data_IF_721939716537
#
_entry.id   IF_721939716537
#
_cell.length_a   1.000
_cell.length_b   1.000
_cell.length_c   1.000
_cell.angle_alpha   90.00
_cell.angle_beta   90.00
_cell.angle_gamma   90.00
#
_symmetry.space_group_name_H-M   'P 1'
#
loop_
_entity.id
_entity.type
_entity.pdbx_description
1 polymer ?
#
# COMPACT_ATOMS: atom_id res chain seq x y z
N UNK A 1 -28.89 64.61 45.10
CA UNK A 1 -27.46 64.99 44.24
C UNK A 1 -27.37 63.24 43.72
N UNK A 2 -27.68 62.56 42.83
CA UNK A 2 -27.79 60.90 42.85
C UNK A 2 -26.62 61.13 41.90
N UNK A 3 -25.46 60.53 42.57
CA UNK A 3 -24.40 59.50 41.14
C UNK A 3 -24.67 58.51 40.70
N UNK A 4 -25.26 58.52 39.14
CA UNK A 4 -25.23 57.12 38.38
C UNK A 4 -24.11 56.83 38.04
N UNK A 5 -23.73 55.54 38.60
CA UNK A 5 -22.70 54.97 38.57
C UNK A 5 -23.61 53.90 37.24
N UNK A 6 -22.30 54.06 36.24
CA UNK A 6 -22.98 53.53 34.42
C UNK A 6 -21.67 52.53 34.52
N UNK A 7 -22.38 51.22 35.40
CA UNK A 7 -21.29 49.99 35.11
C UNK A 7 -21.57 49.67 33.59
N UNK A 8 -20.68 49.98 32.80
CA UNK A 8 -20.12 49.37 30.97
C UNK A 8 -20.25 48.14 31.60
N UNK A 9 -21.04 47.52 31.57
CA UNK A 9 -21.16 46.17 31.77
C UNK A 9 -20.57 46.03 29.99
N UNK A 10 -18.76 45.94 30.52
CA UNK A 10 -18.04 45.29 29.16
C UNK A 10 -18.41 43.97 29.07
N UNK A 11 -19.56 43.42 28.40
CA UNK A 11 -19.61 42.08 27.60
C UNK A 11 -18.06 41.93 26.92
N UNK A 12 -17.75 41.18 27.33
CA UNK A 12 -16.57 40.38 26.66
C UNK A 12 -17.29 39.72 26.37
N UNK A 13 -17.79 39.64 25.30
CA UNK A 13 -17.88 38.21 24.00
C UNK A 13 -16.77 37.72 24.03
N UNK A 14 -16.48 36.52 25.10
CA UNK A 14 -16.11 35.85 24.77
C UNK A 14 -16.39 35.29 23.25
N UNK A 15 -16.07 35.56 22.24
CA UNK A 15 -16.04 34.86 21.36
C UNK A 15 -14.90 33.93 21.74
N UNK A 16 -15.35 32.53 21.40
CA UNK A 16 -14.86 31.42 21.65
C UNK A 16 -14.94 31.04 19.88
N UNK A 17 -14.13 31.90 19.61
CA UNK A 17 -13.65 31.58 18.13
C UNK A 17 -13.19 30.15 18.54
N UNK A 18 -14.47 28.99 18.70
CA UNK A 18 -13.99 27.71 18.27
C UNK A 18 -13.59 27.52 16.71
N UNK A 19 -12.30 28.18 17.18
CA UNK A 19 -11.12 27.40 16.26
C UNK A 19 -11.91 25.70 16.24
N UNK A 20 -13.11 24.79 16.15
CA UNK A 20 -12.97 23.90 15.45
C UNK A 20 -11.88 24.32 14.34
N UNK A 21 -10.66 23.96 14.56
CA UNK A 21 -9.87 23.84 13.04
C UNK A 21 -10.91 22.98 12.07
N UNK A 22 -11.32 23.87 11.09
CA UNK A 22 -12.54 23.01 10.33
C UNK A 22 -11.09 21.95 9.99
N UNK A 23 -11.58 20.41 10.23
CA UNK A 23 -11.50 19.65 9.99
C UNK A 23 -11.70 19.39 8.63
N UNK A 24 -11.49 19.14 7.24
CA UNK A 24 -11.41 19.22 6.42
C UNK A 24 -12.43 18.38 6.26
N UNK A 25 -13.88 17.93 6.25
CA UNK A 25 -14.35 16.83 7.02
C UNK A 25 -14.31 15.59 5.57
N UNK A 26 -13.87 14.77 5.58
CA UNK A 26 -13.59 13.92 4.19
C UNK A 26 -15.24 13.88 3.64
N UNK A 27 -14.66 14.44 2.45
CA UNK A 27 -16.10 14.52 1.12
C UNK A 27 -16.60 12.81 1.56
N UNK A 28 -17.84 12.67 0.97
CA UNK A 28 -18.83 11.59 0.55
C UNK A 28 -17.73 11.25 -0.36
N UNK A 29 -16.97 9.64 0.22
CA UNK A 29 -16.68 8.84 -1.03
C UNK A 29 -15.05 9.00 -0.65
N UNK A 30 -14.22 9.77 0.23
CA UNK A 30 -13.04 9.95 0.40
C UNK A 30 -12.36 8.60 1.07
N UNK A 31 -11.67 8.61 0.76
CA UNK A 31 -11.01 6.76 1.58
C UNK A 31 -9.07 6.88 1.49
N UNK A 32 -8.90 6.52 2.42
CA UNK A 32 -7.44 6.60 2.53
C UNK A 32 -6.73 4.64 2.59
N UNK A 33 -5.38 5.02 1.77
CA UNK A 33 -5.24 3.37 1.40
C UNK A 33 -3.69 3.79 2.37
N UNK A 34 -3.71 2.31 3.07
CA UNK A 34 -2.13 2.13 3.58
C UNK A 34 -1.35 1.15 3.38
N UNK A 35 -0.29 1.54 3.18
CA UNK A 35 0.95 0.50 2.95
C UNK A 35 1.83 -0.41 3.65
N UNK A 36 1.65 -1.30 4.46
CA UNK A 36 2.33 -2.14 5.08
C UNK A 36 3.72 -2.76 4.45
N UNK A 37 4.43 -3.37 4.81
CA UNK A 37 5.51 -4.47 4.59
C UNK A 37 5.61 -5.82 5.40
N UNK A 38 6.87 -5.58 6.13
CA UNK A 38 7.06 -6.67 7.05
C UNK A 38 6.73 -6.37 8.19
N UNK A 39 6.06 -7.69 9.01
CA UNK A 39 5.76 -7.02 10.41
C UNK A 39 6.60 -8.25 11.33
N UNK A 40 7.69 -7.45 12.46
CA UNK A 40 8.08 -8.92 12.87
C UNK A 40 7.54 -9.04 14.16
N UNK A 41 7.81 -10.22 15.04
CA UNK A 41 7.76 -9.94 16.60
C UNK A 41 9.30 -9.95 17.12
N UNK A 42 8.45 -9.13 18.16
CA UNK A 42 10.46 -8.52 18.72
C UNK A 42 10.42 -9.78 20.03
N UNK A 43 9.44 -9.97 20.35
CA UNK A 43 9.93 -10.73 21.35
C UNK A 43 10.41 -12.51 21.22
N UNK A 44 9.95 -12.97 19.94
CA UNK A 44 10.73 -13.91 19.20
C UNK A 44 11.78 -13.78 18.00
N UNK A 45 12.25 -12.89 17.85
CA UNK A 45 13.48 -12.25 16.90
C UNK A 45 13.77 -10.91 17.13
N UNK A 46 14.79 -11.10 18.38
CA UNK A 46 14.83 -9.62 18.53
C UNK A 46 16.10 -9.33 17.86
N UNK A 47 17.11 -10.36 17.03
CA UNK A 47 18.67 -9.82 16.67
C UNK A 47 18.26 -9.40 15.04
N UNK A 48 16.54 -9.35 14.82
CA UNK A 48 16.18 -9.52 13.16
C UNK A 48 16.62 -7.97 12.62
N UNK A 49 17.32 -8.17 11.49
CA UNK A 49 17.68 -7.18 10.73
C UNK A 49 16.31 -6.55 10.43
N UNK A 50 16.01 -4.79 10.91
CA UNK A 50 15.04 -4.73 10.75
C UNK A 50 15.25 -3.39 9.79
N UNK A 51 14.49 -3.72 8.39
CA UNK A 51 14.42 -2.64 7.69
C UNK A 51 13.43 -1.17 7.61
N UNK A 52 13.86 -0.38 7.42
CA UNK A 52 13.04 1.18 7.49
C UNK A 52 11.40 0.96 7.37
N UNK A 53 10.99 -0.24 6.33
CA UNK A 53 9.18 -0.82 6.47
C UNK A 53 8.95 -1.77 6.89
N UNK A 54 10.05 -2.23 8.47
CA UNK A 54 9.69 -3.24 8.76
C UNK A 54 8.76 -2.47 10.25
N UNK A 55 7.65 -3.31 11.08
CA UNK A 55 7.01 -2.44 12.09
C UNK A 55 6.79 -4.14 12.73
N UNK A 56 6.87 -3.59 14.43
CA UNK A 56 6.57 -4.83 15.07
C UNK A 56 4.95 -5.20 15.36
N UNK A 57 4.68 -6.62 15.70
CA UNK A 57 3.79 -6.79 15.46
C UNK A 57 2.64 -5.92 16.88
N UNK A 58 3.53 -5.22 17.73
CA UNK A 58 3.34 -4.54 18.68
C UNK A 58 2.89 -3.11 18.11
N UNK A 59 3.66 -2.14 17.14
CA UNK A 59 3.08 -1.20 16.47
C UNK A 59 1.67 -1.31 15.77
N UNK A 60 1.41 -2.71 14.84
CA UNK A 60 0.29 -2.97 13.92
C UNK A 60 -0.63 -2.99 14.75
N UNK A 61 -0.43 -3.50 16.03
CA UNK A 61 -1.99 -3.78 16.65
C UNK A 61 -2.33 -2.08 17.34
N UNK A 62 -1.59 -1.90 17.90
CA UNK A 62 -1.84 -0.64 18.34
C UNK A 62 -2.35 0.60 16.63
N UNK A 63 -2.07 0.41 15.92
CA UNK A 63 -2.51 0.86 14.55
C UNK A 63 -3.75 0.46 14.56
N UNK A 64 -4.09 -0.78 14.69
CA UNK A 64 -5.48 -1.66 14.89
C UNK A 64 -6.22 -0.71 15.52
N UNK A 65 -6.23 -0.97 16.87
CA UNK A 65 -6.73 -0.25 18.02
C UNK A 65 -7.04 1.40 17.40
N UNK A 66 -6.24 2.33 17.21
CA UNK A 66 -6.54 3.43 16.92
C UNK A 66 -7.48 3.30 15.46
N UNK A 67 -7.56 2.46 14.50
CA UNK A 67 -8.33 2.65 13.30
C UNK A 67 -10.01 2.02 13.91
N UNK A 68 -9.66 1.09 14.60
CA UNK A 68 -11.11 0.23 15.19
C UNK A 68 -11.84 1.29 16.46
N UNK A 69 -10.98 1.79 17.11
CA UNK A 69 -11.67 2.92 18.59
C UNK A 69 -11.31 4.39 17.95
N UNK A 70 -10.86 4.98 16.94
CA UNK A 70 -11.31 5.84 15.96
C UNK A 70 -12.34 6.20 15.21
N UNK A 71 -13.23 5.16 14.93
CA UNK A 71 -14.12 4.92 14.40
C UNK A 71 -14.01 4.63 12.76
N UNK A 72 -12.97 4.63 12.34
CA UNK A 72 -12.27 4.22 11.22
C UNK A 72 -12.88 3.03 10.35
N UNK A 73 -13.27 2.81 9.48
CA UNK A 73 -13.85 1.43 8.80
C UNK A 73 -12.96 0.62 7.67
N UNK A 74 -12.11 0.07 8.09
CA UNK A 74 -11.22 -1.29 6.91
C UNK A 74 -12.40 -1.49 5.61
N UNK A 75 -12.13 -1.16 4.61
CA UNK A 75 -13.00 -1.55 3.12
C UNK A 75 -12.07 -2.46 2.62
N UNK A 76 -12.75 -3.52 1.72
CA UNK A 76 -12.25 -4.17 0.51
C UNK A 76 -12.05 -3.07 -0.66
N UNK A 77 -11.29 -3.45 -1.89
CA UNK A 77 -11.22 -2.90 -2.68
C UNK A 77 -12.75 -3.33 -3.48
N UNK A 78 -13.31 -4.05 -3.34
CA UNK A 78 -14.33 -4.58 -4.26
C UNK A 78 -15.82 -3.61 -3.41
N UNK A 79 -15.16 -3.22 -1.77
CA UNK A 79 -16.54 -2.15 -2.10
C UNK A 79 -16.10 -0.41 -2.79
N UNK A 80 -14.69 -0.42 -2.98
CA UNK A 80 -14.62 0.72 -3.04
C UNK A 80 -14.79 1.01 -5.01
N UNK A 81 -14.66 -0.21 -5.54
CA UNK A 81 -15.39 -0.43 -6.68
C UNK A 81 -16.81 -0.24 -7.16
N UNK A 82 -17.34 -0.77 -6.04
CA UNK A 82 -18.96 -0.74 -6.28
C UNK A 82 -19.73 0.51 -5.51
N UNK A 83 -18.67 1.26 -4.80
CA UNK A 83 -19.52 2.65 -4.31
C UNK A 83 -18.87 3.48 -5.46
N UNK A 84 -17.68 3.30 -6.24
CA UNK A 84 -17.85 3.75 -7.68
C UNK A 84 -18.54 3.73 -8.40
N UNK A 85 -18.96 3.18 -8.62
CA UNK A 85 -20.04 2.26 -10.01
C UNK A 85 -21.56 2.57 -9.26
N UNK A 86 -21.73 3.26 -8.30
CA UNK A 86 -23.26 3.54 -8.32
C UNK A 86 -23.85 2.76 -6.80
N UNK A 87 -23.56 2.07 -6.53
CA UNK A 87 -23.88 1.24 -5.55
C UNK A 87 -23.75 1.67 -3.96
N UNK A 88 -23.34 0.73 -2.89
CA UNK A 88 -23.48 1.31 -1.56
C UNK A 88 -22.27 2.15 -1.35
N UNK A 89 -22.87 3.45 -0.87
CA UNK A 89 -21.68 4.14 -0.34
C UNK A 89 -20.43 4.06 0.25
N UNK A 90 -19.67 4.43 0.30
CA UNK A 90 -18.04 4.01 1.08
C UNK A 90 -18.69 5.23 2.55
N UNK A 91 -18.43 4.20 4.00
CA UNK A 91 -18.31 4.85 4.82
C UNK A 91 -17.62 5.88 5.47
N UNK A 92 -17.71 7.19 6.24
CA UNK A 92 -17.43 8.44 5.96
C UNK A 92 -15.76 8.26 6.35
N UNK A 93 -15.23 7.41 7.11
CA UNK A 93 -13.78 7.23 7.44
C UNK A 93 -13.72 5.72 6.76
N UNK A 94 -13.58 5.30 5.59
CA UNK A 94 -13.07 4.62 4.86
C UNK A 94 -11.66 4.19 4.83
N UNK A 95 -10.95 3.02 5.16
CA UNK A 95 -9.68 2.87 5.00
C UNK A 95 -9.43 1.71 4.16
N UNK A 96 -8.36 0.98 3.48
CA UNK A 96 -7.96 0.42 2.73
C UNK A 96 -6.42 -0.03 3.32
N UNK A 97 -6.07 -1.75 3.99
CA UNK A 97 -4.99 -1.82 3.90
C UNK A 97 -4.18 -2.73 3.08
N UNK A 98 -2.86 -2.34 2.65
CA UNK A 98 -2.40 -2.76 1.94
C UNK A 98 -1.03 -3.28 2.14
N UNK A 99 -0.36 -4.58 2.07
CA UNK A 99 0.71 -5.01 2.21
C UNK A 99 1.70 -5.72 1.20
N UNK A 100 2.97 -5.28 1.53
CA UNK A 100 3.63 -5.43 0.16
C UNK A 100 4.56 -6.56 -0.11
N UNK A 101 5.05 -6.90 -0.79
CA UNK A 101 6.70 -8.11 -0.95
C UNK A 101 6.13 -9.26 -0.78
N UNK A 102 5.04 -10.05 0.06
CA UNK A 102 4.93 -10.81 -0.31
C UNK A 102 5.10 -11.38 1.32
N UNK A 103 6.00 -11.05 2.06
CA UNK A 103 6.63 -11.17 3.43
C UNK A 103 5.83 -12.52 4.02
N UNK A 104 6.67 -13.09 4.83
CA UNK A 104 5.99 -14.64 5.40
C UNK A 104 4.82 -14.32 6.60
N UNK A 105 5.40 -13.09 7.40
CA UNK A 105 5.11 -12.50 8.42
C UNK A 105 3.82 -12.02 8.34
N UNK A 106 2.81 -12.01 7.17
CA UNK A 106 1.74 -11.31 6.68
C UNK A 106 0.85 -12.58 7.19
N UNK A 107 1.28 -13.90 6.65
CA UNK A 107 0.66 -14.94 6.96
C UNK A 107 -0.13 -15.89 8.06
N UNK A 108 1.69 -15.06 8.70
CA UNK A 108 1.91 -15.98 10.47
C UNK A 108 1.38 -15.15 11.78
N UNK A 109 1.45 -13.34 11.18
CA UNK A 109 1.16 -12.36 12.22
C UNK A 109 -0.06 -11.65 11.66
N UNK A 110 -0.31 -10.97 10.63
CA UNK A 110 -0.93 -10.17 10.10
C UNK A 110 -2.55 -11.00 9.63
N UNK A 111 -2.36 -11.88 9.29
CA UNK A 111 -3.64 -12.39 9.21
C UNK A 111 -4.35 -13.13 9.80
N UNK A 112 -3.83 -13.09 11.20
CA UNK A 112 -4.52 -13.80 12.39
C UNK A 112 -4.72 -12.84 12.97
N UNK A 113 -4.25 -11.38 12.30
CA UNK A 113 -5.16 -9.92 13.02
C UNK A 113 -6.03 -9.45 12.68
N UNK A 114 -5.79 -9.73 10.95
CA UNK A 114 -7.07 -9.37 10.04
C UNK A 114 -8.43 -10.25 10.60
N UNK A 115 -8.16 -11.23 10.98
CA UNK A 115 -9.38 -11.98 11.20
C UNK A 115 -9.93 -11.65 13.07
N UNK A 116 -9.12 -11.27 13.78
CA UNK A 116 -9.55 -10.93 15.06
C UNK A 116 -10.23 -9.47 15.36
N UNK A 117 -10.23 -8.49 13.79
CA UNK A 117 -10.26 -7.21 14.20
C UNK A 117 -11.66 -7.28 12.80
N UNK A 118 -11.78 -8.19 12.23
CA UNK A 118 -12.73 -8.16 11.16
C UNK A 118 -12.21 -7.30 9.45
N UNK A 119 -10.68 -7.33 9.81
CA UNK A 119 -10.41 -6.20 8.85
C UNK A 119 -10.13 -6.86 7.20
N UNK A 120 -10.47 -6.24 6.04
CA UNK A 120 -10.24 -6.86 4.84
C UNK A 120 -8.46 -5.83 4.24
N UNK A 121 -8.03 -6.65 3.60
CA UNK A 121 -6.43 -6.23 3.16
C UNK A 121 -6.15 -6.94 1.67
N UNK A 122 -5.18 -6.08 0.93
CA UNK A 122 -4.97 -6.59 -0.19
C UNK A 122 -3.54 -6.69 0.50
N UNK A 123 -2.80 -8.13 -0.16
CA UNK A 123 -1.66 -8.55 -0.32
C UNK A 123 -1.00 -8.93 -1.71
N UNK A 124 0.09 -7.92 -1.85
CA UNK A 124 1.02 -7.58 -2.87
C UNK A 124 2.21 -8.96 -2.82
N UNK A 125 2.36 -9.54 -3.74
CA UNK A 125 3.35 -10.70 -3.89
C UNK A 125 4.84 -10.07 -5.46
N UNK A 126 5.43 -10.17 -4.85
CA UNK A 126 6.61 -10.36 -6.16
C UNK A 126 6.19 -12.19 -6.61
N UNK A 127 6.10 -12.54 -7.79
CA UNK A 127 6.04 -13.75 -8.36
C UNK A 127 7.84 -14.46 -8.21
N UNK A 128 8.50 -13.82 -8.80
CA UNK A 128 9.69 -14.56 -8.52
C UNK A 128 10.28 -14.53 -7.30
N UNK A 129 9.87 -14.00 -6.41
CA UNK A 129 11.07 -14.33 -4.91
C UNK A 129 9.96 -15.45 -4.28
N UNK A 130 8.83 -15.81 -4.55
CA UNK A 130 7.89 -17.08 -4.15
C UNK A 130 8.15 -18.18 -5.28
N UNK A 131 8.89 -18.41 -6.26
CA UNK A 131 9.22 -19.38 -7.21
C UNK A 131 10.62 -19.69 -6.59
N UNK A 132 11.51 -18.61 -5.83
CA UNK A 132 12.96 -19.03 -5.16
C UNK A 132 12.77 -20.51 -4.41
N UNK A 133 13.33 -21.52 -4.51
CA UNK A 133 13.03 -23.23 -4.22
C UNK A 133 13.40 -22.69 -2.33
N UNK A 134 13.30 -23.29 -1.48
CA UNK A 134 13.70 -23.31 -0.10
C UNK A 134 14.66 -23.72 -0.05
N UNK A 135 15.47 -22.76 1.29
CA UNK A 135 16.55 -22.62 1.29
C UNK A 135 17.64 -21.98 0.34
N UNK A 136 16.86 -20.95 -0.91
CA UNK A 136 17.50 -20.07 -1.81
C UNK A 136 17.58 -18.96 -0.83
N UNK A 137 18.08 -17.90 -1.77
CA UNK A 137 17.94 -16.28 -1.43
C UNK A 137 17.32 -15.61 -2.24
N UNK A 138 16.29 -14.47 -2.19
CA UNK A 138 15.76 -13.78 -2.92
C UNK A 138 16.69 -12.37 -2.86
N UNK A 139 16.49 -11.90 -4.25
CA UNK A 139 17.11 -10.70 -3.92
C UNK A 139 16.53 -9.45 -3.46
N UNK A 140 17.06 -8.72 -2.72
CA UNK A 140 16.00 -7.60 -2.06
C UNK A 140 16.86 -6.25 -1.91
N UNK A 141 16.62 -5.19 -3.01
CA UNK A 141 17.59 -3.91 -3.14
C UNK A 141 19.19 -4.76 -3.31
N UNK A 142 20.10 -4.06 -2.59
CA UNK A 142 21.29 -4.27 -2.62
C UNK A 142 21.63 -5.46 -1.56
N UNK A 143 20.78 -6.84 -1.25
CA UNK A 143 21.27 -7.41 -0.35
C UNK A 143 20.15 -8.89 -0.89
N UNK A 144 20.65 -9.82 -0.43
CA UNK A 144 19.26 -10.94 -0.74
C UNK A 144 19.12 -11.30 0.98
N UNK A 145 17.72 -11.74 0.77
CA UNK A 145 16.92 -12.05 1.99
C UNK A 145 17.09 -13.96 1.77
N UNK A 146 17.06 -14.71 3.36
CA UNK A 146 16.21 -16.06 2.92
C UNK A 146 15.18 -15.99 2.17
N UNK A 147 14.87 -17.27 1.25
CA UNK A 147 13.64 -17.89 0.55
C UNK A 147 12.41 -18.02 2.32
N UNK A 148 12.82 -18.20 3.38
CA UNK A 148 12.06 -18.75 4.15
C UNK A 148 11.43 -17.75 5.06
N UNK A 149 11.75 -16.22 4.40
CA UNK A 149 10.95 -14.64 5.00
C UNK A 149 9.82 -14.29 3.76
N UNK A 150 9.75 -15.24 3.04
CA UNK A 150 8.46 -15.02 2.06
C UNK A 150 7.20 -15.86 2.12
N UNK A 151 6.42 -16.07 1.29
CA UNK A 151 5.23 -16.22 1.65
C UNK A 151 5.56 -17.63 0.55
N UNK A 152 4.66 -19.35 0.74
CA UNK A 152 4.61 -19.85 -0.30
C UNK A 152 3.49 -19.88 -0.83
N UNK A 153 3.79 -20.08 -2.08
CA UNK A 153 2.24 -20.30 -2.90
C UNK A 153 1.38 -21.40 -2.12
N UNK A 154 1.51 -22.08 -1.26
CA UNK A 154 0.24 -22.43 -0.53
C UNK A 154 -0.49 -21.65 0.13
N UNK A 155 0.54 -20.53 0.94
CA UNK A 155 -0.09 -19.77 2.18
C UNK A 155 -0.33 -18.57 0.89
N UNK A 156 -0.28 -18.08 0.26
CA UNK A 156 -1.03 -17.16 -0.92
C UNK A 156 -2.23 -18.13 -1.35
N UNK A 157 -2.43 -19.21 -1.74
CA UNK A 157 -3.73 -19.83 -1.86
C UNK A 157 -4.78 -20.06 -0.50
N UNK A 158 -4.21 -19.84 0.49
CA UNK A 158 -4.73 -20.43 2.08
C UNK A 158 -5.26 -18.66 2.25
N UNK A 159 -4.64 -17.67 1.71
CA UNK A 159 -4.80 -16.40 2.08
C UNK A 159 -6.08 -16.27 0.83
N UNK A 160 -5.78 -16.17 -0.45
CA UNK A 160 -6.99 -16.19 -1.28
C UNK A 160 -8.27 -16.96 -1.21
N UNK A 161 -8.36 -18.04 -0.54
CA UNK A 161 -9.65 -18.16 0.39
C UNK A 161 -10.03 -17.66 0.95
N UNK A 162 -9.60 -16.95 1.84
CA UNK A 162 -10.16 -16.11 2.74
C UNK A 162 -10.66 -14.66 2.17
N UNK A 163 -12.45 -14.51 2.41
CA UNK A 163 -12.93 -13.43 1.90
C UNK A 163 -12.16 -12.27 2.99
N UNK A 164 -11.42 -12.02 3.84
CA UNK A 164 -10.33 -10.73 3.76
C UNK A 164 -9.46 -10.37 3.88
N UNK A 165 -8.83 -11.21 2.35
CA UNK A 165 -7.67 -11.36 1.35
C UNK A 165 -7.85 -11.15 0.35
N UNK A 166 -7.27 -9.68 -0.53
CA UNK A 166 -7.21 -10.04 -1.93
C UNK A 166 -5.87 -9.90 -2.54
N UNK A 167 -5.52 -10.96 -3.09
CA UNK A 167 -4.15 -11.08 -3.68
C UNK A 167 -4.06 -10.32 -4.72
N UNK A 168 -2.72 -9.19 -4.80
CA UNK A 168 -2.31 -8.49 -5.78
C UNK A 168 -1.09 -9.09 -5.99
N UNK A 169 -1.02 -8.69 -7.61
CA UNK A 169 0.31 -8.78 -7.79
C UNK A 169 1.34 -7.29 -7.64
N UNK A 170 2.86 -7.67 -7.16
CA UNK A 170 3.92 -7.21 -7.01
C UNK A 170 4.96 -7.02 -8.26
N UNK A 171 4.33 -7.21 -9.57
CA UNK A 171 4.98 -7.68 -10.48
C UNK A 171 5.61 -9.15 -10.17
N UNK A 172 5.36 -9.56 -11.40
CA UNK A 172 6.42 -11.10 -11.41
C UNK A 172 8.21 -11.22 -10.71
N UNK A 173 8.68 -10.09 -11.41
CA UNK A 173 10.31 -10.10 -10.87
C UNK A 173 10.62 -8.07 -11.73
N UNK A 174 10.10 -7.48 -11.45
CA UNK A 174 10.55 -6.12 -12.02
C UNK A 174 10.50 -5.05 -10.01
N UNK A 175 10.54 -6.06 -9.06
CA UNK A 175 11.23 -5.06 -7.87
C UNK A 175 12.47 -5.17 -7.56
N UNK A 176 13.25 -4.15 -8.00
CA UNK A 176 15.02 -4.13 -8.62
C UNK A 176 15.25 -2.69 -9.43
N UNK A 177 16.13 -2.18 -8.73
CA UNK A 177 16.83 -0.86 -9.53
C UNK A 177 17.29 -1.21 -11.08
N UNK A 178 17.45 -0.36 -11.94
CA UNK A 178 18.35 -0.92 -13.49
C UNK A 178 19.14 0.72 -13.56
N UNK A 179 20.31 0.76 -14.24
CA UNK A 179 21.41 2.01 -14.37
C UNK A 179 20.22 2.47 -15.25
N UNK A 180 19.53 3.53 -14.93
CA UNK A 180 19.05 4.30 -15.70
C UNK A 180 20.02 5.50 -16.59
N UNK A 181 20.71 5.91 -16.86
CA UNK A 181 22.01 6.45 -17.01
C UNK A 181 23.18 6.66 -17.04
N UNK A 182 24.52 7.50 -17.98
CA UNK A 182 25.58 7.20 -17.90
C UNK A 182 26.26 7.02 -17.00
N UNK A 183 25.43 7.65 -15.58
CA UNK A 183 26.55 8.01 -14.41
C UNK A 183 25.78 7.14 -13.64
N UNK A 184 25.38 5.74 -14.02
CA UNK A 184 25.20 4.84 -13.07
C UNK A 184 24.50 5.10 -11.74
N UNK A 185 23.29 6.14 -12.22
CA UNK A 185 21.83 6.09 -11.42
C UNK A 185 21.05 5.48 -11.58
N UNK A 186 20.62 4.16 -10.77
CA UNK A 186 19.68 3.35 -10.64
C UNK A 186 18.38 3.60 -10.51
N UNK A 187 17.42 3.52 -11.21
CA UNK A 187 15.90 3.66 -10.66
C UNK A 187 15.00 2.37 -11.29
N UNK A 188 14.18 2.79 -10.97
CA UNK A 188 12.86 1.39 -10.90
C UNK A 188 12.96 1.22 -12.08
N UNK A 189 12.88 -0.64 -12.42
CA UNK A 189 13.09 -1.35 -13.81
C UNK A 189 11.41 -1.20 -14.65
N UNK A 190 10.51 -1.10 -13.76
CA UNK A 190 9.12 -0.84 -14.16
C UNK A 190 9.04 0.76 -15.19
N UNK A 191 9.70 1.35 -15.33
CA UNK A 191 9.58 2.86 -15.31
C UNK A 191 10.84 3.63 -16.28
N UNK A 192 11.95 2.65 -16.28
CA UNK A 192 13.29 3.04 -16.74
C UNK A 192 13.67 2.42 -18.01
N UNK A 193 14.25 2.58 -19.09
CA UNK A 193 15.00 2.19 -20.26
C UNK A 193 16.85 1.64 -19.71
N UNK A 194 17.31 0.94 -19.69
CA UNK A 194 17.82 0.11 -19.16
C UNK A 194 19.53 0.74 -19.95
N UNK A 195 20.35 1.52 -19.11
CA UNK A 195 21.26 2.15 -19.88
C UNK A 195 22.54 1.15 -19.76
N UNK A 196 23.28 0.56 -20.89
CA UNK A 196 24.31 -0.08 -20.82
C UNK A 196 25.92 0.39 -21.72
N UNK A 197 26.91 0.64 -21.27
CA UNK A 197 28.15 1.02 -21.64
C UNK A 197 28.75 0.91 -22.87
N UNK A 198 28.11 -0.66 -23.38
CA UNK A 198 27.99 -1.09 -25.01
C UNK A 198 27.51 -0.66 -25.74
N UNK A 199 25.93 -0.94 -25.15
CA UNK A 199 24.75 -0.46 -26.53
C UNK A 199 24.56 0.59 -26.35
N UNK A 200 24.73 1.26 -25.39
CA UNK A 200 23.28 2.61 -25.09
C UNK A 200 22.42 2.13 -24.24
N UNK A 201 21.14 2.99 -24.66
CA UNK A 201 20.21 3.17 -24.11
C UNK A 201 19.58 1.48 -24.48
N UNK A 202 18.28 1.10 -23.72
CA UNK A 202 17.20 0.07 -24.11
C UNK A 202 16.74 0.51 -25.59
N UNK A 203 16.32 -0.27 -26.17
CA UNK A 203 15.51 0.69 -26.97
C UNK A 203 14.02 0.90 -26.13
N UNK A 204 12.96 1.86 -26.64
CA UNK A 204 11.83 1.56 -26.24
C UNK A 204 10.58 0.10 -26.80
N UNK A 205 11.08 -0.38 -27.91
CA UNK A 205 10.28 -1.70 -28.26
C UNK A 205 11.18 -2.68 -27.17
N UNK A 206 12.48 -2.90 -26.77
CA UNK A 206 12.72 -3.94 -25.57
C UNK A 206 12.24 -3.53 -24.58
N UNK A 207 12.10 -2.00 -23.78
CA UNK A 207 11.44 -1.74 -22.88
C UNK A 207 10.16 -2.08 -22.78
N UNK A 208 9.21 -1.95 -23.76
CA UNK A 208 7.93 -2.52 -23.51
C UNK A 208 8.17 -3.81 -23.68
N UNK A 209 8.45 -4.78 -24.17
CA UNK A 209 8.52 -5.97 -24.40
C UNK A 209 9.07 -6.75 -22.82
N UNK A 210 10.08 -6.37 -22.49
CA UNK A 210 10.38 -6.73 -21.11
C UNK A 210 9.47 -6.95 -20.11
N UNK A 211 8.93 -5.35 -20.06
CA UNK A 211 7.40 -5.39 -19.37
C UNK A 211 6.48 -6.00 -19.46
N UNK A 212 5.72 -6.34 -20.31
CA UNK A 212 4.42 -7.24 -21.21
C UNK A 212 5.69 -8.88 -20.66
N UNK A 213 6.64 -9.38 -21.24
CA UNK A 213 6.91 -10.37 -20.17
C UNK A 213 6.49 -10.77 -19.07
N UNK A 214 6.95 -9.60 -18.45
CA UNK A 214 6.85 -9.74 -16.70
C UNK A 214 5.48 -9.91 -16.32
N UNK A 215 4.56 -9.04 -17.26
CA UNK A 215 2.97 -9.10 -17.10
C UNK A 215 2.57 -10.12 -17.72
N UNK A 216 2.77 -10.90 -18.31
CA UNK A 216 2.64 -12.82 -19.29
C UNK A 216 2.74 -13.17 -18.07
N UNK A 217 4.02 -13.29 -17.39
CA UNK A 217 4.78 -13.78 -16.21
C UNK A 217 3.93 -14.26 -15.06
N UNK A 218 3.45 -12.72 -14.83
CA UNK A 218 2.42 -12.57 -13.81
C UNK A 218 1.44 -13.83 -13.61
N UNK A 219 0.64 -13.23 -15.27
CA UNK A 219 -0.70 -14.07 -15.46
C UNK A 219 -0.77 -15.12 -14.98
N UNK A 220 0.19 -15.72 -15.68
CA UNK A 220 0.42 -17.12 -15.83
C UNK A 220 0.92 -17.83 -14.77
N UNK A 221 1.61 -17.28 -13.91
CA UNK A 221 1.75 -17.91 -12.40
C UNK A 221 0.71 -17.57 -11.33
N UNK A 222 -0.06 -16.62 -11.42
CA UNK A 222 -1.41 -16.66 -10.29
C UNK A 222 -2.35 -17.71 -10.81
N UNK A 223 -2.20 -17.85 -12.60
CA UNK A 223 -3.53 -18.73 -12.70
C UNK A 223 -2.82 -20.28 -12.66
N UNK A 224 -1.41 -20.39 -12.41
CA UNK A 224 -0.98 -22.00 -12.16
C UNK A 224 -1.17 -22.17 -10.95
N UNK A 225 -1.42 -21.19 -10.25
CA UNK A 225 -0.98 -20.97 -8.38
C UNK A 225 -2.36 -21.42 -7.65
N UNK A 226 -3.10 -20.10 -8.36
CA UNK A 226 -4.80 -20.22 -7.63
C UNK A 226 -5.71 -20.17 -8.28
N UNK A 227 -5.74 -20.89 -10.15
CA UNK A 227 -6.21 -21.07 -10.35
C UNK A 227 -7.43 -19.67 -11.08
N UNK A 228 -6.50 -18.21 -10.96
CA UNK A 228 -7.53 -16.74 -10.98
C UNK A 228 -6.26 -16.07 -11.74
N UNK A 229 -6.54 -14.80 -12.08
CA UNK A 229 -5.58 -13.90 -12.50
C UNK A 229 -4.90 -12.31 -12.01
N UNK A 230 -4.76 -12.23 -11.38
CA UNK A 230 -4.47 -10.77 -10.61
C UNK A 230 -5.18 -9.62 -11.48
N UNK A 231 -6.29 -9.10 -10.77
CA UNK A 231 -6.69 -7.69 -11.45
C UNK A 231 -6.27 -6.22 -10.31
N UNK A 232 -5.31 -6.52 -9.59
CA UNK A 232 -4.90 -5.92 -9.32
C UNK A 232 -3.12 -5.72 -9.18
N UNK A 233 -2.58 -4.29 -9.38
CA UNK A 233 -0.99 -4.09 -9.63
C UNK A 233 -0.81 -3.48 -8.63
N UNK A 234 0.14 -3.71 -7.82
CA UNK A 234 0.63 -2.62 -6.60
C UNK A 234 2.07 -2.60 -7.19
N UNK A 235 2.65 -1.25 -8.19
CA UNK A 235 3.82 -0.74 -8.58
C UNK A 235 4.89 -1.19 -7.46
N UNK A 236 5.86 -1.87 -8.00
CA UNK A 236 7.24 -1.65 -7.29
C UNK A 236 7.67 -0.17 -6.99
N UNK A 237 7.93 0.18 -5.60
CA UNK A 237 8.92 1.84 -5.27
C UNK A 237 7.42 2.58 -5.86
N UNK A 238 6.24 2.28 -6.12
CA UNK A 238 5.22 3.27 -6.76
C UNK A 238 5.38 3.49 -7.95
N UNK A 239 6.33 3.13 -8.76
CA UNK A 239 7.16 3.66 -10.02
C UNK A 239 6.16 3.21 -11.07
N UNK A 240 5.21 4.33 -11.87
CA UNK A 240 4.68 3.55 -13.01
C UNK A 240 4.65 4.60 -14.44
N UNK A 241 4.46 4.43 -15.11
CA UNK A 241 4.08 5.36 -16.57
C UNK A 241 2.76 5.18 -17.36
N UNK A 242 2.53 5.62 -18.11
CA UNK A 242 1.22 5.41 -19.03
C UNK A 242 1.51 4.45 -19.24
N UNK A 243 2.96 3.87 -19.95
CA UNK A 243 2.68 2.65 -20.76
C UNK A 243 2.82 1.30 -20.27
N UNK A 244 3.13 1.45 -18.88
CA UNK A 244 2.85 0.26 -18.25
C UNK A 244 1.44 0.52 -17.30
N UNK A 245 0.84 1.13 -17.33
CA UNK A 245 -0.17 1.71 -17.21
C UNK A 245 -1.44 0.15 -18.12
N UNK A 246 -1.32 0.65 -18.92
CA UNK A 246 -1.86 0.52 -20.28
C UNK A 246 -1.52 -1.29 -20.28
N UNK A 247 -0.15 -1.54 -20.61
CA UNK A 247 0.07 -3.01 -20.29
C UNK A 247 -0.29 -3.73 -19.28
N UNK A 248 -0.36 -3.26 -18.22
CA UNK A 248 -1.47 -3.73 -16.65
C UNK A 248 -2.78 -3.90 -16.89
N UNK A 249 -3.18 -3.17 -18.17
CA UNK A 249 -4.82 -3.21 -18.29
C UNK A 249 -4.95 -4.32 -19.02
N UNK A 250 -3.76 -4.67 -20.25
CA UNK A 250 -4.26 -5.28 -21.42
C UNK A 250 -3.79 -7.07 -20.74
N UNK A 251 -3.44 -6.91 -19.28
CA UNK A 251 -3.06 -8.40 -18.85
C UNK A 251 -4.34 -8.72 -17.48
N UNK A 252 -5.32 -7.42 -17.71
CA UNK A 252 -6.64 -7.56 -16.54
C UNK A 252 -5.92 -7.14 -15.52
N UNK A 253 -4.86 -6.65 -15.07
CA UNK A 253 -4.76 -5.70 -14.00
C UNK A 253 -5.16 -4.08 -13.89
N UNK A 254 -6.62 -3.97 -13.93
CA UNK A 254 -7.10 -2.40 -14.05
C UNK A 254 -6.62 -1.65 -12.62
N UNK A 255 -6.97 -2.21 -11.48
CA UNK A 255 -6.56 -1.23 -10.57
C UNK A 255 -5.13 -1.61 -9.95
N UNK A 256 -4.72 -0.01 -10.13
CA UNK A 256 -3.45 -0.19 -9.48
C UNK A 256 -3.07 0.71 -8.45
N UNK A 257 -1.86 0.69 -7.24
CA UNK A 257 -1.14 1.14 -6.13
C UNK A 257 0.10 1.95 -6.85
N UNK A 258 0.33 2.99 -6.37
CA UNK A 258 1.29 3.99 -6.34
C UNK A 258 2.01 4.07 -5.30
N UNK A 259 2.71 4.63 -4.65
CA UNK A 259 3.12 5.13 -3.40
C UNK A 259 3.20 6.94 -3.00
N UNK A 260 2.46 7.32 -4.04
CA UNK A 260 1.92 9.20 -4.11
C UNK A 260 1.36 8.91 -2.55
N UNK A 261 2.03 9.87 -1.46
CA UNK A 261 1.50 9.89 0.04
C UNK A 261 0.25 11.03 -0.18
N UNK A 262 -0.74 10.80 -0.37
CA UNK A 262 -2.27 11.39 -0.93
C UNK A 262 -3.33 10.62 -0.22
N UNK A 263 -4.96 11.21 0.11
CA UNK A 263 -6.12 10.40 0.46
C UNK A 263 -6.66 10.26 -1.27
N UNK A 264 -7.52 9.32 -1.31
CA UNK A 264 -8.22 9.09 -2.84
C UNK A 264 -9.76 9.49 -3.02
N UNK A 265 -10.16 9.48 -3.98
CA UNK A 265 -11.61 10.09 -3.58
C UNK A 265 -12.17 9.07 -5.16
N UNK A 266 -13.72 9.11 -4.53
CA UNK A 266 -14.27 8.29 -5.63
C UNK A 266 -14.24 8.38 -7.18
N UNK A 267 -14.31 9.70 -7.19
CA UNK A 267 -13.85 10.11 -8.92
C UNK A 267 -12.75 9.97 -9.31
N UNK A 268 -11.83 9.74 -8.59
CA UNK A 268 -10.23 9.64 -9.15
C UNK A 268 -10.24 8.62 -9.69
N UNK A 269 -9.23 8.33 -10.79
CA UNK A 269 -8.68 7.00 -11.44
C UNK A 269 -8.64 5.91 -10.90
N UNK A 270 -8.82 4.51 -11.10
CA UNK A 270 -8.34 3.42 -10.10
C UNK A 270 -6.71 2.73 -10.66
N UNK A 271 -6.84 3.71 -11.80
CA UNK A 271 -5.42 3.21 -12.31
C UNK A 271 -4.69 3.34 -11.67
N UNK A 272 -3.84 4.49 -10.65
CA UNK A 272 -2.86 5.24 -10.14
C UNK A 272 -3.25 5.15 -8.50
N UNK A 273 -4.08 4.41 -7.64
CA UNK A 273 -4.67 4.99 -6.33
C UNK A 273 -3.32 5.03 -5.66
N UNK A 274 -3.41 6.19 -4.66
CA UNK A 274 -2.42 6.96 -3.75
C UNK A 274 -2.07 6.08 -2.44
N UNK A 275 -0.93 5.65 -1.82
CA UNK A 275 -0.70 4.74 -0.59
C UNK A 275 0.18 5.58 0.12
N UNK A 276 -0.44 5.76 1.42
CA UNK A 276 1.00 6.39 2.80
C UNK A 276 1.84 4.59 2.97
N UNK A 277 2.89 5.62 2.56
CA UNK A 277 3.79 3.80 3.35
C UNK A 277 4.08 4.09 4.83
N UNK A 278 3.91 3.19 5.62
CA UNK A 278 4.16 3.04 6.90
C UNK A 278 5.79 2.82 6.93
N UNK A 279 6.11 3.01 7.99
CA UNK A 279 7.29 2.61 8.24
C UNK A 279 7.57 2.39 9.57
N UNK A 280 9.00 2.22 10.21
CA UNK A 280 9.48 2.15 11.75
C UNK A 280 9.22 3.40 12.41
N UNK A 281 9.43 4.56 12.00
CA UNK A 281 9.59 6.08 12.14
C UNK A 281 8.43 6.49 12.25
N UNK A 282 7.49 5.83 11.59
CA UNK A 282 5.85 6.58 11.48
C UNK A 282 5.30 5.89 12.74
N UNK A 283 4.62 7.77 13.59
CA UNK A 283 4.76 7.51 14.52
C UNK A 283 2.83 7.19 14.56
N UNK A 284 2.05 7.29 15.86
CA UNK A 284 0.75 6.95 16.19
C UNK A 284 0.14 8.20 16.00
N UNK A 285 0.45 9.72 16.19
CA UNK A 285 0.27 10.60 15.67
C UNK A 285 0.05 11.07 14.32
N UNK A 286 1.10 10.50 13.70
CA UNK A 286 1.35 10.64 11.68
C UNK A 286 -0.13 9.23 11.29
N UNK A 287 -0.43 8.05 11.82
CA UNK A 287 -1.14 7.51 11.21
C UNK A 287 -2.35 7.62 11.84
N UNK A 288 -2.36 8.73 13.34
CA UNK A 288 -3.76 9.63 13.12
C UNK A 288 -4.09 10.67 11.96
N UNK A 289 -2.90 11.38 11.71
CA UNK A 289 -3.21 12.18 11.06
C UNK A 289 -3.11 11.92 9.44
N UNK A 290 -3.23 10.91 9.15
CA UNK A 290 -2.98 9.95 7.71
C UNK A 290 -4.36 9.69 8.02
N UNK A 291 -5.41 9.18 8.69
CA UNK A 291 -6.65 8.53 9.09
C UNK A 291 -6.99 9.90 8.97
N UNK A 292 -6.90 10.86 9.20
CA UNK A 292 -7.84 12.11 9.54
C UNK A 292 -7.79 12.82 8.33
N UNK A 293 -6.88 12.42 7.43
CA UNK A 293 -6.59 13.46 5.95
C UNK A 293 -6.18 14.57 6.49
N UNK A 294 -5.35 14.79 7.27
CA UNK A 294 -4.83 16.09 7.81
C UNK A 294 -2.96 16.49 6.93
N UNK A 295 -2.34 15.46 6.82
CA UNK A 295 -1.19 15.10 5.88
C UNK A 295 -1.21 15.80 4.39
N UNK A 296 -0.59 17.00 4.38
CA UNK A 296 -0.23 17.55 2.95
C UNK A 296 0.44 17.17 2.42
#
# INVERSE_FOLDING_TARGET
MTLWRVIAMSAVLLVIVNIQQAQAARSAGDYVVISYHDVVDSTVTPDLDIYSQTITRGRLIEHFNLIALGGYQPVSLQQIINAKAGGQPLPEKAVLLTFDDGYRSFHDIVFPLLKLYDFPAVQAVVGSWLDVPAGGRVPYGNITLPRERFLTWDQVKTLDESPLVEIASHSYNLHYGVVGNPMGNEQAAAVTSMWNTRSGYESEADYLERIRNDMARTRQRFQEQLGSTPRIMVWPYGAYSEATLNLAAEYGMNYTFSLLSAPNQLQDSMRSMNRYLIDQETTLETIEEILSNRVW
#
